data_IF_512113741136
#
_entry.id   IF_512113741136
#
_cell.length_a   1.000
_cell.length_b   1.000
_cell.length_c   1.000
_cell.angle_alpha   90.00
_cell.angle_beta   90.00
_cell.angle_gamma   90.00
#
_symmetry.space_group_name_H-M   'P 1'
#
loop_
_entity.id
_entity.type
_entity.pdbx_description
1 polymer ?
#
# COMPACT_ATOMS: atom_id res chain seq x y z
N UNK A 1 48.21 -11.07 38.60
CA UNK A 1 46.94 -10.13 38.78
C UNK A 1 46.35 -9.43 37.60
N UNK A 2 47.13 -8.72 37.59
CA UNK A 2 46.78 -6.92 36.30
C UNK A 2 46.33 -7.79 35.06
N UNK A 3 47.18 -8.97 34.40
CA UNK A 3 46.84 -9.75 33.45
C UNK A 3 45.29 -10.46 33.12
N UNK A 4 44.99 -11.38 34.76
CA UNK A 4 43.81 -11.62 34.45
C UNK A 4 42.65 -10.80 34.64
N UNK A 5 43.14 -9.84 35.08
CA UNK A 5 41.45 -8.93 34.83
C UNK A 5 41.49 -8.36 33.33
N UNK A 6 42.70 -7.66 32.86
CA UNK A 6 42.38 -7.66 31.06
C UNK A 6 41.55 -8.85 30.12
N UNK A 7 41.46 -10.38 30.54
CA UNK A 7 41.10 -11.43 29.83
C UNK A 7 39.67 -11.63 30.27
N UNK A 8 39.04 -10.71 31.83
CA UNK A 8 37.77 -11.03 31.52
C UNK A 8 37.15 -9.52 31.12
N UNK A 9 37.91 -8.71 30.98
CA UNK A 9 36.90 -7.33 30.23
C UNK A 9 36.73 -7.39 28.34
N UNK A 10 37.39 -8.48 28.05
CA UNK A 10 37.13 -9.05 26.60
C UNK A 10 35.93 -9.81 26.67
N UNK A 11 35.38 -10.56 27.37
CA UNK A 11 34.40 -11.56 27.51
C UNK A 11 32.88 -10.53 27.23
N UNK A 12 32.90 -9.20 27.78
CA UNK A 12 31.89 -8.81 28.37
C UNK A 12 30.84 -7.50 26.68
N UNK A 13 32.36 -7.42 25.54
CA UNK A 13 31.79 -6.96 24.69
C UNK A 13 31.39 -7.76 23.13
N UNK A 14 30.82 -8.88 24.02
CA UNK A 14 30.23 -9.94 22.27
C UNK A 14 28.70 -10.16 22.42
N UNK A 15 27.63 -9.53 22.61
CA UNK A 15 26.63 -9.18 22.83
C UNK A 15 25.88 -8.22 21.87
N UNK A 16 26.21 -7.91 20.95
CA UNK A 16 25.55 -7.15 19.72
C UNK A 16 24.05 -7.96 19.38
N UNK A 17 22.81 -7.82 20.16
CA UNK A 17 21.70 -8.44 19.52
C UNK A 17 21.53 -7.67 18.53
N UNK A 18 21.46 -8.71 17.49
CA UNK A 18 21.24 -8.30 16.40
C UNK A 18 19.41 -8.36 16.56
N UNK A 19 19.00 -7.11 16.44
CA UNK A 19 17.73 -6.75 16.07
C UNK A 19 17.51 -7.27 14.77
N UNK A 20 16.79 -8.34 14.48
CA UNK A 20 16.22 -8.96 13.29
C UNK A 20 14.73 -8.20 13.10
N UNK A 21 15.38 -7.73 12.13
CA UNK A 21 13.96 -6.27 11.65
C UNK A 21 12.77 -7.01 11.07
N UNK A 22 11.94 -7.03 12.27
CA UNK A 22 10.33 -8.20 11.89
C UNK A 22 9.79 -7.13 10.75
N UNK A 23 10.37 -5.76 9.98
CA UNK A 23 9.48 -5.59 9.08
C UNK A 23 10.17 -4.96 8.01
N UNK A 24 9.10 -5.69 7.22
CA UNK A 24 9.62 -4.28 5.69
C UNK A 24 8.82 -3.51 5.40
N UNK A 25 9.63 -2.79 4.16
CA UNK A 25 9.47 -1.26 3.86
C UNK A 25 9.24 -1.07 2.58
N UNK A 26 8.62 0.12 2.25
CA UNK A 26 8.64 0.58 0.94
C UNK A 26 7.91 1.96 1.07
N UNK A 27 8.44 2.81 0.23
CA UNK A 27 8.30 4.31 -0.06
C UNK A 27 8.43 4.59 -1.40
N UNK A 28 8.09 3.89 -2.55
CA UNK A 28 8.49 3.70 -3.86
C UNK A 28 7.50 2.78 -4.31
N UNK A 29 6.19 2.38 -3.72
CA UNK A 29 5.49 1.41 -3.96
C UNK A 29 4.85 2.42 -4.72
N UNK A 30 3.85 1.35 -5.89
CA UNK A 30 3.11 1.94 -7.02
C UNK A 30 1.97 1.09 -6.85
N UNK A 31 0.95 2.63 -7.01
CA UNK A 31 -0.66 1.97 -6.89
C UNK A 31 -1.50 2.86 -8.56
N UNK A 32 -1.96 1.79 -9.22
CA UNK A 32 -2.42 2.55 -10.16
C UNK A 32 -4.27 2.72 -9.94
N UNK A 33 -4.78 3.18 -10.06
CA UNK A 33 -6.26 3.43 -10.72
C UNK A 33 -6.43 3.43 -11.76
N UNK A 34 -7.64 2.83 -12.52
CA UNK A 34 -8.67 2.95 -13.24
C UNK A 34 -10.27 2.75 -13.31
N UNK A 35 -10.73 3.63 -14.12
CA UNK A 35 -12.32 4.28 -14.23
C UNK A 35 -12.37 4.00 -15.77
N UNK A 36 -12.07 3.85 -16.17
CA UNK A 36 -12.26 3.84 -18.07
C UNK A 36 -13.45 3.38 -18.01
N UNK A 37 -14.05 3.61 -19.51
CA UNK A 37 -15.30 2.73 -20.32
C UNK A 37 -14.84 3.19 -21.75
N UNK A 38 -14.76 2.03 -22.10
CA UNK A 38 -14.95 2.06 -23.95
C UNK A 38 -15.54 3.38 -24.82
N UNK A 39 -15.07 3.60 -25.98
CA UNK A 39 -15.18 5.05 -26.00
C UNK A 39 -14.99 6.84 -25.65
N UNK A 40 -14.71 6.39 -24.35
CA UNK A 40 -14.63 7.77 -23.87
C UNK A 40 -12.86 7.48 -23.92
N UNK A 41 -12.57 8.95 -23.08
CA UNK A 41 -10.94 9.07 -22.65
C UNK A 41 -10.55 8.45 -21.63
N UNK A 42 -9.42 7.55 -21.77
CA UNK A 42 -8.86 7.28 -20.29
C UNK A 42 -8.86 7.57 -19.31
N UNK A 43 -9.35 7.30 -18.29
CA UNK A 43 -9.68 7.91 -16.86
C UNK A 43 -8.70 6.45 -15.83
N UNK A 44 -7.46 7.00 -15.90
CA UNK A 44 -6.69 6.56 -15.40
C UNK A 44 -5.35 7.25 -14.96
N UNK A 45 -4.72 6.79 -13.03
CA UNK A 45 -3.57 7.47 -12.91
C UNK A 45 -2.94 6.93 -12.03
N UNK A 46 -1.62 6.89 -11.36
CA UNK A 46 -0.34 6.25 -10.95
C UNK A 46 -0.22 7.31 -10.31
N UNK A 47 0.50 6.52 -9.21
CA UNK A 47 1.48 7.01 -8.16
C UNK A 47 2.48 6.03 -7.25
N UNK A 48 4.01 6.52 -7.90
CA UNK A 48 4.96 5.45 -7.67
C UNK A 48 5.65 5.94 -5.97
N UNK A 49 5.12 6.79 -5.49
CA UNK A 49 5.65 7.21 -4.27
C UNK A 49 4.75 6.82 -2.62
N UNK A 50 4.11 5.64 -2.93
CA UNK A 50 3.40 5.06 -2.01
C UNK A 50 3.84 4.00 -0.67
N UNK A 51 3.90 4.68 0.57
CA UNK A 51 4.59 4.15 1.58
C UNK A 51 3.91 2.84 2.07
N UNK A 52 4.35 1.67 2.14
CA UNK A 52 4.04 0.20 3.07
C UNK A 52 4.98 -0.20 3.79
N UNK A 53 4.10 -0.41 5.02
CA UNK A 53 5.25 -1.57 5.97
C UNK A 53 4.55 -2.52 6.58
N UNK A 54 4.60 -4.28 6.58
CA UNK A 54 4.36 -4.89 6.42
C UNK A 54 5.47 -5.45 8.56
N UNK A 55 4.54 -6.26 9.27
CA UNK A 55 5.33 -6.91 10.07
C UNK A 55 5.00 -8.39 9.64
N UNK A 56 6.30 -9.18 9.55
CA UNK A 56 6.83 -10.28 8.86
C UNK A 56 6.57 -11.33 10.14
N UNK A 57 6.30 -11.29 11.48
CA UNK A 57 6.08 -11.71 12.56
C UNK A 57 4.32 -11.59 12.68
N UNK A 58 3.87 -10.48 12.82
CA UNK A 58 2.04 -10.68 13.11
C UNK A 58 1.45 -10.61 11.30
N UNK A 59 1.98 -10.04 10.71
CA UNK A 59 0.84 -10.12 8.99
C UNK A 59 0.42 -8.49 9.12
N UNK A 60 0.44 -7.93 10.27
CA UNK A 60 -0.03 -6.59 10.42
C UNK A 60 0.69 -5.87 9.13
N UNK A 61 -0.38 -5.03 8.43
CA UNK A 61 0.10 -4.30 6.94
C UNK A 61 -0.58 -2.53 6.75
N UNK A 62 0.54 -1.65 6.80
CA UNK A 62 -0.22 -0.63 6.52
C UNK A 62 -0.05 0.41 5.92
N UNK A 63 -0.78 0.90 5.04
CA UNK A 63 0.22 1.79 3.62
C UNK A 63 -0.50 3.29 4.30
N UNK A 64 0.30 3.67 3.29
CA UNK A 64 -0.30 5.61 3.30
C UNK A 64 0.29 6.16 2.14
N UNK A 65 -0.91 6.75 1.24
CA UNK A 65 -0.63 7.26 -0.20
C UNK A 65 -1.18 9.24 -0.12
N UNK A 66 -0.36 9.25 -0.61
CA UNK A 66 -0.46 11.14 -1.01
C UNK A 66 -1.57 11.49 -2.35
N UNK A 67 -2.63 11.80 -1.99
CA UNK A 67 -3.43 12.32 -3.53
C UNK A 67 -2.92 12.98 -4.31
N UNK A 68 -2.10 13.68 -3.78
CA UNK A 68 -1.44 14.98 -5.29
C UNK A 68 -0.03 13.98 -5.43
N UNK A 69 0.01 12.47 -4.99
CA UNK A 69 1.16 11.66 -5.84
C UNK A 69 0.34 10.96 -6.84
N UNK A 70 -0.77 10.93 -7.09
CA UNK A 70 -1.58 10.15 -8.48
C UNK A 70 -1.20 11.64 -9.65
N UNK A 71 -0.76 11.33 -10.54
CA UNK A 71 -0.62 11.68 -11.90
C UNK A 71 -1.54 10.66 -12.86
N UNK A 72 -1.86 11.60 -14.02
CA UNK A 72 -2.72 11.44 -14.84
C UNK A 72 -1.90 11.78 -15.95
N UNK A 73 -2.75 11.02 -17.03
CA UNK A 73 -1.86 11.59 -19.19
C UNK A 73 -2.27 12.91 -19.22
N UNK A 74 -3.67 12.95 -18.62
CA UNK A 74 -4.55 14.56 -18.82
C UNK A 74 -4.34 15.69 -18.08
N UNK A 75 -3.51 16.43 -17.71
CA UNK A 75 -3.15 17.21 -16.59
C UNK A 75 -4.49 18.18 -16.46
N UNK A 76 -5.52 18.51 -16.90
CA UNK A 76 -7.22 18.80 -16.52
C UNK A 76 -7.79 17.89 -15.61
N UNK A 77 -7.37 16.49 -15.55
CA UNK A 77 -8.17 15.19 -15.15
C UNK A 77 -7.46 15.45 -14.15
N UNK A 78 -6.12 15.12 -13.96
CA UNK A 78 -5.60 15.38 -12.48
C UNK A 78 -5.97 16.72 -11.68
N UNK A 79 -5.92 18.03 -12.44
CA UNK A 79 -6.52 18.98 -11.99
C UNK A 79 -7.90 18.54 -10.67
N UNK A 80 -8.93 18.22 -12.17
CA UNK A 80 -10.61 17.62 -11.80
C UNK A 80 -10.20 16.79 -10.75
N UNK A 81 -9.61 15.90 -10.36
CA UNK A 81 -9.18 15.03 -9.63
C UNK A 81 -9.10 15.51 -8.01
N UNK A 82 -8.08 15.87 -8.18
CA UNK A 82 -7.57 16.84 -6.84
C UNK A 82 -8.32 17.91 -6.18
N UNK A 83 -8.89 18.92 -7.11
CA UNK A 83 -9.77 19.87 -6.50
C UNK A 83 -11.48 19.56 -6.36
N UNK A 84 -11.82 18.08 -7.37
CA UNK A 84 -13.66 18.21 -7.35
C UNK A 84 -14.03 16.97 -7.05
N UNK A 85 -12.96 16.10 -6.87
CA UNK A 85 -13.46 14.50 -6.82
C UNK A 85 -12.56 14.30 -5.32
N UNK A 86 -11.39 14.34 -5.01
CA UNK A 86 -11.17 13.70 -3.87
C UNK A 86 -10.62 14.76 -3.26
N UNK A 87 -11.05 16.01 -3.55
CA UNK A 87 -10.73 17.35 -2.50
C UNK A 87 -9.48 17.43 -1.83
N UNK A 88 -8.28 17.19 -2.53
CA UNK A 88 -6.76 16.74 -2.09
C UNK A 88 -6.30 17.73 -0.60
N UNK A 89 -6.57 19.07 -0.82
CA UNK A 89 -6.35 19.76 0.04
C UNK A 89 -7.14 19.50 1.24
N UNK A 90 -8.27 19.22 1.71
CA UNK A 90 -9.27 18.74 2.89
C UNK A 90 -8.38 17.24 3.04
N UNK A 91 -8.79 16.32 2.22
CA UNK A 91 -7.90 14.82 2.44
C UNK A 91 -6.80 14.52 1.34
N UNK A 92 -5.69 15.23 2.64
CA UNK A 92 -4.70 14.61 1.61
C UNK A 92 -3.83 13.35 1.34
N UNK A 93 -4.68 12.51 2.07
CA UNK A 93 -3.97 11.48 1.93
C UNK A 93 -5.08 10.13 2.10
N UNK A 94 -4.91 8.77 1.89
CA UNK A 94 -5.56 7.73 2.02
C UNK A 94 -4.71 6.70 2.94
N UNK A 95 -5.43 5.81 3.63
CA UNK A 95 -4.44 5.01 4.54
C UNK A 95 -5.06 3.68 4.75
N UNK A 96 -4.59 2.76 4.65
CA UNK A 96 -4.79 1.78 5.01
C UNK A 96 -4.36 0.83 5.63
N UNK A 97 -4.72 0.29 7.21
CA UNK A 97 -4.65 -0.77 7.90
C UNK A 97 -5.07 -1.91 8.11
N UNK A 98 -4.43 -2.94 7.98
CA UNK A 98 -4.95 -4.32 8.32
C UNK A 98 -4.32 -5.43 8.69
N UNK A 99 -4.64 -6.20 8.74
CA UNK A 99 -3.89 -7.65 9.54
C UNK A 99 -4.27 -8.99 7.96
N UNK A 100 -2.73 -8.90 7.50
CA UNK A 100 -2.90 -10.52 6.82
C UNK A 100 -3.27 -11.70 7.20
N UNK A 101 -4.52 -12.34 6.75
CA UNK A 101 -4.93 -14.23 7.54
C UNK A 101 -3.38 -14.96 7.45
N UNK A 102 -3.73 -15.37 8.55
CA UNK A 102 -2.76 -16.82 8.39
C UNK A 102 -1.55 -16.55 7.86
N UNK A 103 -0.70 -15.28 8.26
CA UNK A 103 0.76 -15.01 7.82
C UNK A 103 1.75 -16.10 8.18
N UNK A 104 2.21 -16.33 7.21
CA UNK A 104 3.54 -17.13 7.60
C UNK A 104 5.05 -17.13 6.34
N UNK A 105 5.86 -15.91 7.07
CA UNK A 105 6.45 -16.08 6.06
C UNK A 105 7.66 -16.65 5.69
N UNK A 106 7.65 -18.14 6.05
CA UNK A 106 7.94 -19.36 5.48
C UNK A 106 7.30 -20.14 5.06
N UNK A 107 6.11 -19.59 4.24
CA UNK A 107 5.70 -20.59 3.50
C UNK A 107 5.22 -19.54 2.10
N UNK A 108 6.09 -18.78 1.99
CA UNK A 108 6.37 -17.47 0.58
C UNK A 108 7.03 -18.02 0.15
N UNK A 109 7.25 -18.70 -1.03
CA UNK A 109 8.24 -18.44 -2.10
C UNK A 109 8.42 -18.28 -3.32
N UNK A 110 8.89 -18.09 -4.45
CA UNK A 110 9.18 -17.10 -5.65
C UNK A 110 7.90 -17.10 -6.41
N UNK A 111 7.36 -18.17 -6.41
CA UNK A 111 5.77 -18.67 -7.25
C UNK A 111 4.97 -17.46 -5.88
N UNK A 112 4.71 -17.68 -5.03
CA UNK A 112 4.05 -16.36 -4.11
C UNK A 112 2.80 -17.33 -3.62
N UNK A 113 2.40 -16.97 -2.64
CA UNK A 113 1.26 -17.38 -2.04
C UNK A 113 -0.15 -15.82 -1.98
N UNK A 114 -0.57 -17.02 -1.93
CA UNK A 114 -2.29 -15.96 -1.68
C UNK A 114 -2.89 -15.45 -0.70
N UNK A 115 -3.03 -14.43 -0.26
CA UNK A 115 -3.65 -14.38 1.57
C UNK A 115 -4.78 -13.45 1.56
N UNK A 116 -5.48 -13.51 2.02
CA UNK A 116 -6.87 -12.65 2.62
C UNK A 116 -6.00 -11.51 3.71
N UNK A 117 -6.54 -10.50 3.03
CA UNK A 117 -5.97 -9.41 3.89
C UNK A 117 -7.82 -8.59 4.37
N UNK A 118 -7.51 -8.34 5.87
CA UNK A 118 -8.85 -7.74 6.34
C UNK A 118 -8.31 -6.19 6.68
N UNK A 119 -8.89 -5.16 6.73
CA UNK A 119 -8.52 -4.03 7.05
C UNK A 119 -9.54 -3.41 6.67
N UNK A 120 -8.97 -1.51 7.48
CA UNK A 120 -9.69 -0.71 7.09
C UNK A 120 -9.28 0.54 6.28
N UNK A 121 -9.67 0.82 5.26
CA UNK A 121 -9.41 1.85 4.18
C UNK A 121 -10.09 2.98 4.46
N UNK A 122 -8.87 4.26 4.71
CA UNK A 122 -9.64 5.64 5.15
C UNK A 122 -9.75 6.37 3.93
N UNK A 123 -10.23 6.81 3.58
CA UNK A 123 -10.05 7.77 2.38
C UNK A 123 -11.47 8.96 2.12
N UNK A 124 -10.80 9.87 1.02
CA UNK A 124 -11.78 11.18 1.41
C UNK A 124 -12.51 11.35 3.01
N UNK A 125 -11.74 11.14 4.06
CA UNK A 125 -12.40 11.33 5.23
C UNK A 125 -13.15 10.34 5.95
N UNK A 126 -13.87 9.32 4.86
CA UNK A 126 -14.35 8.31 5.34
C UNK A 126 -13.81 6.81 5.63
N UNK A 127 -14.24 6.10 6.45
CA UNK A 127 -13.33 5.14 7.02
C UNK A 127 -14.18 3.50 6.71
N UNK A 128 -13.79 2.48 5.85
CA UNK A 128 -14.42 1.44 6.16
C UNK A 128 -13.75 0.22 6.01
N UNK A 129 -14.54 -0.57 6.29
CA UNK A 129 -14.01 -2.08 6.29
C UNK A 129 -13.97 -2.79 4.69
N UNK A 130 -12.87 -3.43 4.85
CA UNK A 130 -12.83 -3.79 3.19
C UNK A 130 -11.41 -5.18 3.25
N UNK A 131 -11.94 -5.75 2.85
CA UNK A 131 -11.27 -7.70 2.52
C UNK A 131 -10.92 -7.65 0.98
N UNK A 132 -8.90 -7.63 0.63
CA UNK A 132 -8.87 -7.95 -0.54
C UNK A 132 -7.63 -8.90 -0.34
N UNK A 133 -7.66 -9.89 -1.81
CA UNK A 133 -6.31 -10.84 -2.22
C UNK A 133 -5.53 -10.07 -2.29
N UNK A 134 -4.29 -10.30 -1.58
CA UNK A 134 -2.90 -10.14 -1.65
C UNK A 134 -2.10 -11.24 -2.60
N UNK A 135 -1.41 -11.52 -3.32
CA UNK A 135 -0.30 -12.22 -4.00
C UNK A 135 0.69 -11.45 -3.18
N UNK A 136 1.54 -12.72 -2.56
CA UNK A 136 2.83 -12.29 -1.50
C UNK A 136 4.47 -13.18 -2.25
N UNK A 137 5.00 -12.66 -2.96
CA UNK A 137 6.06 -13.31 -3.23
C UNK A 137 7.49 -13.06 -2.78
N UNK A 138 8.60 -13.83 -2.51
CA UNK A 138 9.93 -13.48 -2.20
C UNK A 138 10.53 -13.10 -3.26
N UNK A 139 11.37 -11.84 -3.20
CA UNK A 139 12.14 -11.68 -4.29
C UNK A 139 13.68 -11.41 -3.72
N UNK A 140 14.42 -12.62 -3.91
CA UNK A 140 15.75 -12.31 -3.13
C UNK A 140 15.19 -12.20 -1.68
N UNK A 141 16.05 -11.29 -0.95
CA UNK A 141 15.56 -10.66 0.62
C UNK A 141 14.06 -9.79 0.87
N UNK A 142 13.43 -9.25 -0.20
CA UNK A 142 12.57 -8.45 -0.31
C UNK A 142 11.16 -9.42 -0.51
N UNK A 143 10.28 -8.71 -0.44
CA UNK A 143 8.59 -9.43 -0.42
C UNK A 143 8.23 -8.35 -1.79
N UNK A 144 8.06 -8.86 -2.61
CA UNK A 144 7.02 -8.15 -3.45
C UNK A 144 5.18 -8.58 -3.40
N UNK A 145 4.26 -7.57 -3.04
CA UNK A 145 2.74 -7.49 -2.97
C UNK A 145 2.03 -7.12 -3.84
N UNK A 146 1.32 -8.02 -4.23
CA UNK A 146 0.42 -7.23 -5.26
C UNK A 146 -1.10 -7.75 -5.08
N UNK A 147 -1.73 -6.70 -5.40
CA UNK A 147 -2.95 -6.86 -5.03
C UNK A 147 -3.99 -6.20 -6.29
N UNK A 148 -5.01 -6.85 -6.65
CA UNK A 148 -5.88 -5.56 -7.67
C UNK A 148 -7.05 -6.03 -7.05
N UNK A 149 -8.23 -5.25 -6.82
CA UNK A 149 -9.86 -4.81 -6.45
C UNK A 149 -10.38 -3.95 -6.92
N UNK A 150 -11.89 -3.80 -6.32
CA UNK A 150 -12.49 -2.59 -6.69
C UNK A 150 -12.99 -1.49 -5.87
N UNK A 151 -13.66 -0.72 -6.03
CA UNK A 151 -13.45 0.26 -4.70
C UNK A 151 -15.05 1.06 -5.80
N UNK A 152 -15.79 1.15 -4.76
CA UNK A 152 -17.52 1.83 -5.25
C UNK A 152 -16.79 3.71 -4.49
N UNK A 153 -16.39 4.61 -5.48
CA UNK A 153 -16.32 6.42 -5.13
C UNK A 153 -17.15 6.73 -4.21
N UNK A 154 -18.16 5.99 -4.05
CA UNK A 154 -19.86 6.48 -3.10
C UNK A 154 -19.88 5.72 -2.58
N UNK A 155 -19.50 5.03 -1.74
CA UNK A 155 -19.27 4.44 -0.57
C UNK A 155 -18.25 5.38 0.72
N UNK A 156 -17.02 6.29 0.19
CA UNK A 156 -15.88 7.19 0.23
C UNK A 156 -17.00 8.62 0.52
N UNK A 157 -18.18 8.63 0.15
CA UNK A 157 -18.68 10.21 -0.59
C UNK A 157 -17.90 11.00 -1.66
N UNK A 158 -17.23 10.46 -2.39
CA UNK A 158 -17.00 11.13 -3.40
C UNK A 158 -18.21 11.50 -4.80
N UNK A 159 -18.27 11.96 -4.92
CA UNK A 159 -20.09 12.12 -5.76
C UNK A 159 -18.85 12.72 -7.04
N UNK A 160 -19.36 11.88 -8.01
CA UNK A 160 -19.57 11.93 -9.73
C UNK A 160 -20.40 12.92 -10.19
N UNK A 161 -20.12 14.35 -10.90
CA UNK A 161 -21.37 14.54 -11.57
C UNK A 161 -22.14 13.89 -12.50
N UNK A 162 -23.56 14.22 -12.60
CA UNK A 162 -23.83 13.41 -13.55
C UNK A 162 -23.44 13.17 -14.78
N UNK A 163 -23.18 14.66 -15.40
CA UNK A 163 -22.76 14.55 -16.67
C UNK A 163 -21.39 13.70 -17.19
N UNK A 164 -20.51 13.71 -16.04
CA UNK A 164 -19.42 12.36 -16.25
C UNK A 164 -19.68 11.19 -16.23
N UNK A 165 -20.74 10.80 -15.39
CA UNK A 165 -21.02 9.63 -15.02
C UNK A 165 -20.89 8.57 -16.01
N UNK A 166 -21.66 8.75 -17.10
CA UNK A 166 -21.72 8.27 -18.49
C UNK A 166 -20.85 7.87 -19.34
N UNK A 167 -19.61 8.54 -18.98
CA UNK A 167 -18.13 8.88 -19.17
C UNK A 167 -16.87 7.99 -18.55
N UNK A 168 -17.44 7.36 -17.01
CA UNK A 168 -16.25 6.83 -16.17
C UNK A 168 -17.10 5.10 -15.69
N UNK A 169 -16.28 4.42 -15.12
CA UNK A 169 -16.75 2.85 -14.49
C UNK A 169 -17.31 3.61 -13.08
N UNK A 170 -18.50 2.93 -12.88
CA UNK A 170 -19.23 3.27 -11.76
C UNK A 170 -18.22 2.50 -10.49
N UNK A 171 -17.56 1.48 -10.72
CA UNK A 171 -16.36 1.11 -10.26
C UNK A 171 -14.98 1.87 -10.63
N UNK A 172 -13.87 1.90 -9.12
CA UNK A 172 -12.73 2.06 -9.77
C UNK A 172 -11.77 0.62 -9.54
N UNK A 173 -11.03 0.33 -10.80
CA UNK A 173 -10.45 -0.50 -10.41
C UNK A 173 -9.17 0.11 -9.95
N UNK A 174 -8.56 -0.91 -8.71
CA UNK A 174 -6.98 -0.54 -7.92
C UNK A 174 -6.19 -1.99 -8.17
N UNK A 175 -5.08 -1.58 -9.06
CA UNK A 175 -3.60 -2.37 -8.74
C UNK A 175 -2.96 -1.61 -7.27
N UNK A 176 -2.05 -2.55 -7.06
CA UNK A 176 -1.32 -2.21 -6.12
C UNK A 176 0.57 -3.32 -6.42
N UNK A 177 1.02 -2.51 -6.57
CA UNK A 177 2.38 -3.47 -6.58
C UNK A 177 3.49 -2.73 -5.35
N UNK A 178 4.06 -3.46 -4.51
CA UNK A 178 4.99 -3.06 -3.59
C UNK A 178 5.82 -4.04 -3.67
N UNK A 179 7.34 -3.40 -3.86
CA UNK A 179 8.53 -3.88 -3.54
C UNK A 179 9.32 -3.52 -1.81
N UNK A 180 8.73 -4.48 -0.86
CA UNK A 180 9.04 -4.48 0.67
C UNK A 180 10.59 -4.55 0.72
N UNK A 181 11.42 -3.83 1.52
CA UNK A 181 12.90 -4.10 1.61
C UNK A 181 13.02 -4.58 3.17
#
# INVERSE_FOLDING_TARGET
MRLLILLTAIFFLGKTTVFSQDKKITKTGQIIFEASVPSFEEVKASNQAVSCIINTKTGEIASLVLMRGFHFKVALMEEHFNENFIESDKFPKAIFKGTIKDFNLANIDSKGTKFNVNGTLTLHGISKEIAVIVLIKKSGNDLELISNFNLDPKEFNINIPKIIKPKMAETVQVQVNFLLK
#
